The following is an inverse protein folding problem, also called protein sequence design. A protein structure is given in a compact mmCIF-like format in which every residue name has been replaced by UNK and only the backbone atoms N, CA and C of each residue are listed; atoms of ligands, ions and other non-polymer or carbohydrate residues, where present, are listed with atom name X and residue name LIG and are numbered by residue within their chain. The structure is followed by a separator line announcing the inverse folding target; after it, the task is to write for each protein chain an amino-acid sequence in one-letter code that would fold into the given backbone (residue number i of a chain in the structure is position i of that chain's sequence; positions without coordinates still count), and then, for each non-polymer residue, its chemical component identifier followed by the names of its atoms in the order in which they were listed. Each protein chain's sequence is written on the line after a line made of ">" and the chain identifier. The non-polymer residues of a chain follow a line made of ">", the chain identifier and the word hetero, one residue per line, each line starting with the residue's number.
data_IF_850335388522
#
_entry.id   IF_850335388522
#
_cell.length_a   1.000
_cell.length_b   1.000
_cell.length_c   1.000
_cell.angle_alpha   90.00
_cell.angle_beta   90.00
_cell.angle_gamma   90.00
#
_symmetry.space_group_name_H-M   'P 1'
#
loop_
_entity.id
_entity.type
_entity.pdbx_description
1 polymer ?
#
# COMPACT_ATOMS: atom_id res chain seq x y z
N UNK A 1 14.45 -10.62 24.69
CA UNK A 1 16.09 -9.96 24.42
C UNK A 1 16.93 -11.74 25.25
N UNK A 2 17.68 -12.71 24.50
CA UNK A 2 18.09 -13.68 25.53
C UNK A 2 18.75 -12.75 26.71
N UNK A 3 19.16 -13.63 27.77
CA UNK A 3 19.81 -12.68 28.86
C UNK A 3 21.72 -13.09 28.48
N UNK A 4 21.90 -13.99 27.63
CA UNK A 4 23.06 -14.15 27.27
C UNK A 4 23.96 -13.24 26.38
N UNK A 5 23.26 -12.25 25.64
CA UNK A 5 24.10 -11.33 24.81
C UNK A 5 23.86 -9.95 25.60
N UNK A 6 23.29 -9.91 26.41
CA UNK A 6 22.89 -8.59 27.67
C UNK A 6 24.26 -8.64 28.55
N UNK A 7 24.43 -10.20 29.01
CA UNK A 7 25.63 -10.33 30.20
C UNK A 7 26.90 -10.04 29.36
N UNK A 8 27.03 -10.79 28.24
CA UNK A 8 28.61 -10.58 27.23
C UNK A 8 28.79 -9.27 26.67
N UNK A 9 27.44 -8.01 26.49
CA UNK A 9 27.60 -7.19 26.05
C UNK A 9 28.22 -6.12 27.19
N UNK A 10 27.48 -6.64 28.57
CA UNK A 10 27.88 -6.02 29.85
C UNK A 10 29.62 -6.33 30.31
N UNK A 11 29.79 -6.90 30.06
CA UNK A 11 30.87 -8.25 30.95
C UNK A 11 32.10 -7.38 29.66
N UNK A 12 31.61 -7.06 28.57
CA UNK A 12 32.45 -6.57 27.17
C UNK A 12 33.14 -4.83 27.71
N UNK A 13 31.69 -4.53 28.18
CA UNK A 13 32.46 -2.90 28.39
C UNK A 13 32.93 -2.93 29.83
N UNK A 14 32.21 -3.73 30.73
CA UNK A 14 32.84 -3.64 32.25
C UNK A 14 34.47 -3.97 32.42
N UNK A 15 35.04 -5.20 31.29
CA UNK A 15 36.21 -5.45 30.97
C UNK A 15 37.02 -4.31 30.66
N UNK A 16 36.39 -3.30 29.72
CA UNK A 16 36.94 -2.19 28.71
C UNK A 16 37.30 -0.86 29.74
N UNK A 17 36.38 -0.97 31.15
CA UNK A 17 36.21 0.43 31.72
C UNK A 17 37.49 0.25 32.77
N UNK A 18 37.30 -1.32 32.93
CA UNK A 18 38.78 -1.78 34.47
C UNK A 18 40.12 -1.55 33.57
N UNK A 19 40.33 -1.66 31.77
CA UNK A 19 41.35 -1.94 31.43
C UNK A 19 41.83 -0.69 31.01
N UNK A 20 40.84 0.21 30.78
CA UNK A 20 41.46 2.43 30.93
C UNK A 20 41.85 2.31 32.17
N UNK A 21 41.14 2.15 33.35
CA UNK A 21 42.06 2.40 34.70
C UNK A 21 42.94 2.08 35.00
N UNK A 22 43.37 0.42 34.43
CA UNK A 22 44.56 -0.30 34.73
C UNK A 22 45.86 0.51 33.99
N UNK A 23 45.45 1.04 32.92
CA UNK A 23 46.56 1.57 31.68
C UNK A 23 46.87 3.11 32.60
N UNK A 24 46.15 3.67 33.23
CA UNK A 24 46.00 4.75 33.92
C UNK A 24 47.11 4.61 34.96
N UNK A 25 47.03 3.55 35.95
CA UNK A 25 47.45 3.13 36.93
C UNK A 25 48.78 3.02 36.47
N UNK A 26 48.99 1.89 35.34
CA UNK A 26 50.54 1.65 34.70
C UNK A 26 51.29 2.66 34.30
N UNK A 27 50.71 3.82 33.81
CA UNK A 27 51.52 4.93 32.87
C UNK A 27 51.99 5.82 34.51
N UNK A 28 51.12 5.91 35.95
CA UNK A 28 51.71 6.43 36.50
C UNK A 28 52.70 6.06 37.35
N UNK A 29 52.86 4.44 37.50
CA UNK A 29 53.52 3.45 38.04
C UNK A 29 55.03 3.62 37.23
N UNK A 30 54.63 3.58 36.26
CA UNK A 30 55.78 4.08 34.99
C UNK A 30 56.64 5.07 35.30
N UNK A 31 56.06 6.07 35.78
CA UNK A 31 56.33 7.53 35.88
C UNK A 31 57.25 7.29 37.55
N UNK A 32 56.43 6.85 38.21
CA UNK A 32 57.07 7.10 39.61
C UNK A 32 58.33 5.92 39.48
N UNK A 33 58.40 5.01 38.40
CA UNK A 33 59.51 4.10 38.03
C UNK A 33 61.00 4.44 37.50
N UNK A 34 60.48 5.33 36.63
CA UNK A 34 61.79 6.44 35.72
C UNK A 34 62.14 6.99 36.81
N UNK A 35 61.40 8.13 37.38
CA UNK A 35 61.55 9.81 38.17
C UNK A 35 61.74 8.99 39.51
N UNK A 36 61.73 8.42 39.85
CA UNK A 36 61.68 7.89 41.81
C UNK A 36 62.46 6.57 42.41
N UNK A 37 62.29 6.05 40.98
CA UNK A 37 62.69 4.27 41.15
C UNK A 37 61.69 3.93 42.42
N UNK A 38 60.86 4.32 42.45
CA UNK A 38 59.69 3.39 43.14
C UNK A 38 59.36 2.02 42.13
N UNK A 39 59.23 0.89 43.00
CA UNK A 39 58.58 -0.07 42.17
C UNK A 39 56.57 0.05 42.29
N UNK A 40 56.36 -0.80 41.30
CA UNK A 40 55.16 -0.96 41.53
C UNK A 40 54.40 -1.16 42.81
N UNK A 41 52.84 -0.93 43.12
CA UNK A 41 52.43 -1.30 43.95
C UNK A 41 51.96 -3.05 43.96
N UNK A 42 51.55 -3.84 45.07
CA UNK A 42 51.29 -5.44 44.78
C UNK A 42 49.80 -5.00 44.00
N UNK A 43 49.09 -4.11 44.55
CA UNK A 43 47.60 -3.73 44.35
C UNK A 43 47.88 -3.91 42.46
N UNK A 44 48.65 -3.11 42.30
CA UNK A 44 48.60 -3.48 40.71
C UNK A 44 48.98 -4.59 40.00
N UNK A 45 49.78 -5.04 40.56
CA UNK A 45 50.09 -6.46 40.05
C UNK A 45 48.66 -7.39 39.65
N UNK A 46 47.91 -7.42 41.32
CA UNK A 46 47.04 -7.92 41.61
C UNK A 46 45.60 -7.77 40.63
N UNK A 47 45.45 -6.41 40.17
CA UNK A 47 44.48 -5.79 39.04
C UNK A 47 45.08 -6.19 37.83
N UNK A 48 46.16 -6.50 37.22
CA UNK A 48 46.46 -7.05 36.36
C UNK A 48 46.13 -8.66 36.04
N UNK A 49 46.30 -9.20 37.11
CA UNK A 49 45.83 -10.59 37.05
C UNK A 49 44.61 -10.63 36.82
N UNK A 50 43.96 -9.61 38.16
CA UNK A 50 41.97 -9.88 37.82
C UNK A 50 41.63 -9.59 36.13
N UNK A 51 42.20 -8.39 35.44
CA UNK A 51 41.87 -8.01 34.22
C UNK A 51 42.16 -9.18 33.25
N UNK A 52 43.27 -9.61 33.34
CA UNK A 52 43.54 -11.16 32.51
C UNK A 52 42.19 -11.83 32.98
N UNK A 53 42.56 -12.38 33.94
CA UNK A 53 41.24 -13.80 34.20
C UNK A 53 39.75 -12.89 33.87
N UNK A 54 39.19 -11.80 33.56
CA UNK A 54 38.08 -11.49 33.29
C UNK A 54 38.18 -11.27 32.15
N UNK A 55 39.37 -11.44 31.24
CA UNK A 55 39.42 -11.50 29.28
C UNK A 55 39.02 -12.32 29.18
N UNK A 56 40.06 -13.88 29.87
CA UNK A 56 39.88 -14.75 29.55
C UNK A 56 38.59 -15.66 29.70
N UNK A 57 37.66 -15.36 30.64
CA UNK A 57 36.41 -15.99 31.31
C UNK A 57 35.63 -15.19 29.85
N UNK A 58 36.03 -13.84 29.73
CA UNK A 58 34.27 -13.42 28.85
C UNK A 58 34.77 -14.17 27.34
N UNK A 59 36.14 -14.44 27.12
CA UNK A 59 36.58 -15.20 26.21
C UNK A 59 35.89 -16.53 25.67
N UNK A 60 35.98 -16.78 26.64
CA UNK A 60 35.32 -18.14 26.75
C UNK A 60 34.19 -18.41 26.41
N UNK A 61 33.37 -17.48 27.42
CA UNK A 61 31.48 -17.16 26.99
C UNK A 61 31.31 -16.99 25.77
N UNK A 62 32.01 -16.12 25.23
CA UNK A 62 31.71 -15.80 23.75
C UNK A 62 32.36 -16.51 22.60
N UNK A 63 33.35 -17.46 23.30
CA UNK A 63 33.50 -18.37 22.35
C UNK A 63 32.06 -19.16 21.80
N UNK A 64 32.11 -19.98 23.64
CA UNK A 64 31.01 -20.95 23.88
C UNK A 64 29.61 -20.73 22.85
N UNK A 65 29.29 -19.37 22.95
CA UNK A 65 28.20 -18.34 22.72
C UNK A 65 28.45 -18.31 21.02
N UNK A 66 29.69 -18.07 20.62
CA UNK A 66 29.43 -18.53 18.96
C UNK A 66 29.61 -19.80 18.33
N UNK A 67 29.82 -20.83 19.02
CA UNK A 67 29.75 -21.92 18.39
C UNK A 67 28.12 -22.64 18.37
N UNK A 68 26.89 -21.91 19.58
CA UNK A 68 25.94 -22.36 19.67
C UNK A 68 25.35 -21.62 18.47
N UNK A 69 25.86 -20.61 17.90
CA UNK A 69 25.15 -20.11 16.85
C UNK A 69 25.70 -20.35 15.46
N UNK A 70 26.61 -21.02 15.49
CA UNK A 70 27.31 -21.83 14.63
C UNK A 70 28.08 -20.58 13.22
N UNK A 71 28.78 -19.42 14.42
CA UNK A 71 29.19 -18.96 13.44
C UNK A 71 30.69 -19.02 13.36
N UNK A 72 30.60 -18.81 12.23
CA UNK A 72 32.20 -19.78 11.72
C UNK A 72 33.88 -18.87 12.07
N UNK A 73 33.58 -17.94 12.91
CA UNK A 73 34.66 -17.16 12.74
C UNK A 73 35.30 -18.12 14.10
N UNK A 74 35.23 -18.75 15.27
CA UNK A 74 35.23 -19.54 16.13
C UNK A 74 36.58 -20.60 16.07
N UNK A 75 37.88 -20.25 15.75
CA UNK A 75 39.24 -21.17 15.95
C UNK A 75 39.98 -19.96 15.06
N UNK A 76 41.43 -20.05 15.84
CA UNK A 76 41.68 -19.25 17.46
C UNK A 76 42.59 -18.60 16.95
N UNK A 77 42.68 -17.78 18.19
CA UNK A 77 43.32 -16.45 18.67
C UNK A 77 42.27 -15.25 18.57
N UNK A 78 41.76 -14.80 19.68
CA UNK A 78 41.01 -13.81 20.02
C UNK A 78 42.17 -13.16 21.13
N UNK A 79 43.51 -12.67 20.52
CA UNK A 79 44.63 -12.10 21.00
C UNK A 79 44.26 -10.98 21.94
N UNK A 80 43.10 -9.98 21.57
CA UNK A 80 43.08 -9.06 22.28
C UNK A 80 41.41 -8.71 22.11
N UNK A 81 41.16 -7.92 23.61
CA UNK A 81 39.68 -7.39 23.33
C UNK A 81 39.35 -6.86 22.40
N UNK A 82 39.71 -6.24 21.38
CA UNK A 82 39.39 -5.65 19.90
C UNK A 82 38.69 -7.29 19.23
N UNK A 83 39.07 -7.76 19.34
CA UNK A 83 38.70 -9.21 18.61
C UNK A 83 37.36 -9.52 19.52
N UNK A 84 37.95 -9.17 20.87
CA UNK A 84 36.37 -10.46 21.58
C UNK A 84 34.88 -9.07 21.22
N UNK A 85 35.45 -7.83 20.79
CA UNK A 85 34.37 -7.13 20.77
C UNK A 85 33.88 -7.48 19.44
N UNK A 86 34.44 -7.42 18.31
CA UNK A 86 34.00 -8.14 17.06
C UNK A 86 33.13 -9.18 17.54
N UNK A 87 33.26 -10.45 17.97
CA UNK A 87 33.01 -11.32 18.69
C UNK A 87 31.87 -11.17 19.07
N UNK A 88 31.71 -10.38 20.54
CA UNK A 88 30.84 -10.40 20.93
C UNK A 88 29.60 -9.35 19.95
N UNK A 89 29.72 -8.77 19.38
CA UNK A 89 29.22 -7.71 18.19
C UNK A 89 28.62 -8.89 16.92
N UNK A 90 29.25 -9.59 16.83
CA UNK A 90 28.76 -10.67 15.59
C UNK A 90 27.89 -11.54 16.65
N UNK A 91 28.03 -12.23 17.57
CA UNK A 91 26.65 -13.09 18.37
C UNK A 91 25.65 -12.06 18.52
N UNK A 92 25.65 -10.68 19.02
CA UNK A 92 24.47 -10.15 19.13
C UNK A 92 23.98 -9.89 18.33
N UNK A 93 24.07 -9.94 17.11
CA UNK A 93 23.50 -9.42 15.68
C UNK A 93 23.08 -10.82 15.12
N UNK A 94 23.65 -11.81 15.54
CA UNK A 94 23.03 -13.49 14.96
C UNK A 94 22.06 -13.99 15.83
N UNK A 95 21.78 -13.56 16.89
CA UNK A 95 20.91 -13.74 18.01
C UNK A 95 19.67 -12.96 17.49
N UNK A 96 20.11 -11.45 17.19
CA UNK A 96 18.69 -10.67 16.96
C UNK A 96 18.06 -11.21 15.49
N UNK A 97 19.12 -11.70 14.48
CA UNK A 97 18.85 -12.49 13.14
C UNK A 97 17.79 -13.56 13.40
N UNK A 98 18.07 -14.49 14.42
CA UNK A 98 17.22 -15.73 14.90
C UNK A 98 16.02 -15.51 15.37
N UNK A 99 16.25 -14.78 16.46
CA UNK A 99 15.23 -14.46 16.70
C UNK A 99 13.94 -13.47 16.24
N UNK A 100 14.21 -13.12 15.00
CA UNK A 100 13.06 -12.13 13.77
C UNK A 100 12.92 -13.56 12.58
N UNK A 101 14.19 -14.35 12.80
CA UNK A 101 13.69 -15.61 11.98
C UNK A 101 12.26 -16.47 12.56
N UNK A 102 12.35 -16.57 13.81
CA UNK A 102 11.40 -17.22 14.38
C UNK A 102 10.12 -16.38 14.87
N UNK A 103 10.38 -15.35 14.85
CA UNK A 103 9.28 -14.45 14.79
C UNK A 103 8.12 -14.84 13.55
N UNK A 104 9.17 -14.71 12.39
CA UNK A 104 8.81 -14.99 11.32
C UNK A 104 8.07 -16.04 10.70
N UNK A 105 8.68 -17.69 11.71
CA UNK A 105 8.15 -18.61 11.27
C UNK A 105 7.16 -18.90 11.98
N UNK A 106 6.84 -18.13 13.49
CA UNK A 106 5.60 -18.23 14.25
C UNK A 106 4.40 -17.27 13.36
N UNK A 107 4.67 -16.02 12.66
CA UNK A 107 3.38 -15.79 11.63
C UNK A 107 3.33 -16.25 10.72
N UNK A 108 4.06 -17.04 10.16
CA UNK A 108 3.71 -17.64 8.99
C UNK A 108 3.07 -19.02 9.71
N UNK A 109 3.27 -19.88 10.04
CA UNK A 109 2.62 -20.72 10.48
C UNK A 109 1.01 -20.69 10.80
N UNK A 110 0.83 -19.35 11.72
CA UNK A 110 -0.34 -18.80 12.21
C UNK A 110 -1.04 -18.60 11.25
N UNK A 111 -0.36 -17.68 9.90
CA UNK A 111 -1.12 -17.10 8.78
C UNK A 111 -1.64 -18.76 7.91
N UNK A 112 -0.92 -19.56 7.74
CA UNK A 112 -0.94 -20.68 7.06
C UNK A 112 -2.10 -21.68 7.91
N UNK A 113 -2.13 -22.16 9.34
CA UNK A 113 -3.38 -22.29 10.03
C UNK A 113 -4.73 -21.69 9.67
N UNK A 114 -4.61 -20.35 9.48
CA UNK A 114 -5.83 -19.61 9.48
C UNK A 114 -6.35 -20.09 7.61
N UNK A 115 -5.73 -19.68 6.82
CA UNK A 115 -5.90 -20.28 5.16
C UNK A 115 -6.11 -21.44 5.42
N UNK A 116 -5.77 -22.28 6.01
CA UNK A 116 -5.95 -23.75 6.29
C UNK A 116 -7.67 -24.05 6.74
N UNK A 117 -8.09 -23.18 8.06
CA UNK A 117 -9.08 -23.17 8.90
C UNK A 117 -10.56 -22.83 7.81
N UNK A 118 -10.45 -21.53 7.03
CA UNK A 118 -11.16 -20.90 6.27
C UNK A 118 -11.25 -21.52 5.19
N UNK A 119 -10.24 -21.89 4.31
CA UNK A 119 -10.62 -22.99 3.43
C UNK A 119 -11.56 -24.56 3.82
N UNK A 120 -11.21 -25.09 4.93
CA UNK A 120 -12.18 -26.09 5.42
C UNK A 120 -13.57 -25.49 5.51
N UNK A 121 -13.71 -24.20 6.37
CA UNK A 121 -14.72 -23.64 6.41
C UNK A 121 -15.97 -23.33 5.15
N UNK A 122 -15.35 -22.58 4.02
CA UNK A 122 -15.77 -22.41 2.71
C UNK A 122 -16.35 -24.06 1.91
N UNK A 123 -15.42 -24.42 2.44
CA UNK A 123 -15.81 -26.38 1.81
C UNK A 123 -17.02 -26.85 2.65
N UNK A 124 -16.73 -26.74 3.44
CA UNK A 124 -17.92 -27.27 4.39
C UNK A 124 -18.95 -26.50 4.05
N UNK A 125 -19.30 -25.24 4.17
CA UNK A 125 -20.05 -24.16 3.88
C UNK A 125 -21.35 -24.72 2.42
N UNK A 126 -20.20 -24.77 1.66
CA UNK A 126 -20.40 -25.45 0.15
C UNK A 126 -21.05 -26.54 -0.28
N UNK A 127 -20.24 -27.63 0.76
CA UNK A 127 -20.79 -28.68 1.30
C UNK A 127 -22.41 -28.39 1.58
N UNK A 128 -22.38 -28.06 2.16
CA UNK A 128 -24.19 -28.12 3.30
C UNK A 128 -24.83 -27.10 2.57
N UNK A 129 -24.35 -26.12 1.65
CA UNK A 129 -25.47 -25.69 0.77
C UNK A 129 -25.89 -26.61 -0.58
N UNK A 130 -24.88 -27.49 -1.28
CA UNK A 130 -25.34 -27.91 -2.07
C UNK A 130 -25.57 -29.56 -1.58
N UNK A 131 -25.70 -30.04 -0.18
CA UNK A 131 -26.67 -30.46 0.30
C UNK A 131 -28.41 -30.01 0.82
N UNK A 132 -28.47 -28.73 0.92
CA UNK A 132 -29.41 -28.19 0.90
C UNK A 132 -30.48 -27.74 -0.21
N UNK A 133 -30.06 -27.74 -1.43
CA UNK A 133 -29.97 -27.33 -2.52
C UNK A 133 -31.20 -28.54 -3.07
N UNK A 134 -30.35 -29.64 -3.03
CA UNK A 134 -30.88 -31.05 -3.32
C UNK A 134 -32.04 -31.66 -2.17
N UNK A 135 -31.54 -31.24 -1.23
CA UNK A 135 -32.59 -31.69 -0.50
C UNK A 135 -34.10 -31.20 -0.64
N UNK A 136 -33.96 -29.62 -0.75
CA UNK A 136 -35.15 -28.72 -1.33
C UNK A 136 -35.59 -29.10 -2.98
N UNK A 137 -34.72 -29.62 -3.55
CA UNK A 137 -35.43 -29.73 -4.88
C UNK A 137 -35.93 -31.49 -4.87
N UNK A 138 -35.65 -32.27 -4.11
CA UNK A 138 -36.01 -33.34 -4.08
C UNK A 138 -37.54 -33.44 -2.85
N UNK A 139 -38.04 -32.28 -2.08
CA UNK A 139 -38.97 -32.05 -1.45
C UNK A 139 -39.65 -30.81 -2.53
N UNK A 140 -39.03 -30.14 -3.45
CA UNK A 140 -40.36 -29.55 -4.51
C UNK A 140 -40.52 -30.47 -5.07
N UNK A 141 -39.73 -31.79 -5.51
CA UNK A 141 -40.33 -32.86 -6.95
C UNK A 141 -41.48 -33.57 -5.92
N UNK A 142 -41.10 -33.92 -4.69
CA UNK A 142 -42.66 -34.41 -4.09
C UNK A 142 -43.50 -33.76 -3.71
N UNK A 143 -43.39 -32.52 -3.77
CA UNK A 143 -44.71 -31.40 -3.50
C UNK A 143 -45.31 -30.80 -4.87
N UNK A 144 -44.63 -30.98 -5.92
CA UNK A 144 -45.23 -31.27 -6.77
C UNK A 144 -46.08 -32.58 -7.62
N UNK A 145 -45.20 -33.68 -6.76
CA UNK A 145 -46.70 -34.81 -7.12
C UNK A 145 -47.61 -34.63 -6.19
N UNK A 146 -47.10 -34.47 -5.36
CA UNK A 146 -48.70 -34.31 -4.16
C UNK A 146 -49.74 -33.00 -5.27
N UNK A 147 -48.88 -32.25 -5.20
CA UNK A 147 -49.76 -31.01 -5.77
C UNK A 147 -50.31 -31.62 -7.34
N UNK A 148 -49.89 -32.24 -8.22
CA UNK A 148 -50.54 -32.79 -9.12
C UNK A 148 -51.96 -33.63 -8.69
N UNK A 149 -51.39 -35.01 -7.46
CA UNK A 149 -52.44 -35.74 -7.10
C UNK A 149 -54.01 -35.17 -6.16
N UNK A 150 -53.43 -33.91 -5.60
CA UNK A 150 -54.59 -32.81 -5.04
C UNK A 150 -55.07 -32.09 -5.72
N UNK A 151 -54.49 -31.99 -7.11
CA UNK A 151 -55.23 -31.20 -8.40
C UNK A 151 -55.67 -31.98 -9.02
N UNK A 152 -55.52 -33.46 -9.19
CA UNK A 152 -56.36 -34.61 -10.04
C UNK A 152 -57.87 -34.82 -8.98
N UNK A 153 -57.14 -34.87 -7.38
CA UNK A 153 -58.68 -35.11 -6.68
C UNK A 153 -59.19 -33.65 -6.63
N UNK A 154 -58.56 -32.89 -6.16
CA UNK A 154 -59.96 -30.93 -6.39
C UNK A 154 -60.49 -31.00 -7.85
N UNK A 155 -59.95 -31.72 -8.88
CA UNK A 155 -60.86 -31.85 -10.17
C UNK A 155 -61.97 -32.58 -10.21
N UNK A 156 -61.33 -33.46 -9.45
CA UNK A 156 -62.31 -34.86 -9.51
C UNK A 156 -63.70 -34.33 -8.40
N UNK A 157 -63.19 -33.63 -7.19
CA UNK A 157 -63.67 -32.81 -6.15
C UNK A 157 -64.23 -31.45 -6.63
N UNK A 158 -64.04 -30.98 -7.64
CA UNK A 158 -64.84 -29.51 -7.89
C UNK A 158 -65.69 -30.12 -9.28
N UNK A 159 -65.81 -31.31 -9.47
CA UNK A 159 -66.75 -31.76 -10.40
C UNK A 159 -67.99 -32.10 -9.41
N UNK A 160 -67.42 -32.29 -8.50
CA UNK A 160 -68.59 -32.61 -7.26
C UNK A 160 -69.11 -31.51 -6.54
N UNK A 161 -68.15 -30.35 -6.00
CA UNK A 161 -68.37 -29.42 -5.67
C UNK A 161 -68.45 -28.01 -6.42
N UNK A 162 -68.70 -28.03 -7.31
CA UNK A 162 -69.47 -27.16 -8.97
C UNK A 162 -70.54 -28.08 -8.71
N UNK A 163 -71.27 -28.99 -8.24
CA UNK A 163 -72.73 -29.28 -7.82
C UNK A 163 -73.22 -28.72 -6.58
N UNK A 164 -72.33 -28.38 -5.53
CA UNK A 164 -72.40 -28.39 -4.63
C UNK A 164 -72.06 -26.65 -4.18
N UNK A 165 -71.52 -25.89 -4.59
CA UNK A 165 -71.33 -24.60 -4.51
C UNK A 165 -72.13 -23.38 -5.43
N UNK A 166 -73.41 -24.33 -5.99
CA UNK A 166 -74.13 -23.64 -6.17
C UNK A 166 -74.94 -22.96 -5.50
N UNK A 167 -74.94 -23.88 -4.27
CA UNK A 167 -75.59 -23.60 -2.75
C UNK A 167 -73.84 -22.83 -1.84
N UNK A 168 -74.52 -22.00 -1.35
CA UNK A 168 -73.71 -21.36 -0.14
C UNK A 168 -72.35 -20.15 -0.71
N UNK A 169 -72.70 -19.33 -1.67
CA UNK A 169 -72.61 -18.20 -0.78
C UNK A 169 -71.91 -17.38 0.30
N UNK A 170 -71.09 -16.62 0.03
CA UNK A 170 -71.21 -15.75 1.66
C UNK A 170 -69.92 -15.30 2.35
N UNK A 171 -69.12 -14.49 2.13
CA UNK A 171 -68.35 -13.67 2.94
C UNK A 171 -67.00 -14.12 3.31
N UNK A 172 -66.28 -13.08 2.77
CA UNK A 172 -65.52 -12.06 3.21
C UNK A 172 -64.16 -11.95 4.48
N UNK A 173 -63.01 -11.69 4.45
CA UNK A 173 -61.85 -10.84 3.92
C UNK A 173 -61.74 -10.23 5.46
N UNK A 174 -60.48 -10.71 5.90
CA UNK A 174 -59.29 -9.48 6.00
C UNK A 174 -58.89 -9.52 8.11
N UNK A 175 -57.77 -8.93 8.26
CA UNK A 175 -56.70 -8.37 7.67
C UNK A 175 -55.38 -8.30 9.08
N UNK A 176 -54.55 -8.32 8.74
CA UNK A 176 -52.71 -7.95 9.62
C UNK A 176 -53.04 -6.13 10.45
N UNK A 177 -52.69 -5.75 11.10
CA UNK A 177 -51.12 -5.94 10.57
C UNK A 177 -49.87 -5.66 12.27
N UNK A 178 -48.80 -6.09 12.49
CA UNK A 178 -47.84 -4.64 12.48
C UNK A 178 -47.55 -4.04 13.66
N UNK A 179 -46.27 -3.64 14.39
CA UNK A 179 -45.35 -2.85 14.40
C UNK A 179 -44.95 -2.33 15.85
N UNK A 180 -43.65 -1.76 16.37
CA UNK A 180 -42.09 -2.15 16.37
C UNK A 180 -41.23 -1.33 17.93
N UNK A 181 -39.76 -1.49 17.75
CA UNK A 181 -39.06 -0.61 18.80
C UNK A 181 -38.81 0.54 18.85
N UNK A 182 -37.61 1.10 19.36
CA UNK A 182 -36.74 1.44 19.64
C UNK A 182 -35.76 1.73 20.24
N UNK A 183 -34.79 2.80 19.58
CA UNK A 183 -32.97 2.31 20.52
C UNK A 183 -32.77 4.48 20.34
N UNK A 184 -31.67 4.43 21.01
CA UNK A 184 -31.25 5.69 21.20
C UNK A 184 -29.49 5.50 21.77
N UNK A 185 -28.51 6.41 20.65
CA UNK A 185 -27.16 6.54 20.83
C UNK A 185 -26.73 7.76 22.05
N UNK A 186 -25.48 7.38 22.43
CA UNK A 186 -24.20 8.52 22.53
C UNK A 186 -23.04 8.85 23.05
N UNK A 187 -22.36 9.89 22.51
CA UNK A 187 -20.98 10.03 22.20
C UNK A 187 -19.99 10.54 23.66
N UNK A 188 -18.51 10.48 23.59
CA UNK A 188 -17.86 11.57 24.22
C UNK A 188 -16.63 12.23 23.99
N UNK A 189 -16.13 12.72 24.30
CA UNK A 189 -14.68 13.10 25.00
C UNK A 189 -13.81 13.54 24.13
N UNK A 190 -12.86 14.80 24.71
CA UNK A 190 -12.08 15.66 23.94
C UNK A 190 -10.56 14.96 23.66
N UNK A 191 -10.35 13.83 22.40
CA UNK A 191 -9.44 13.42 21.99
C UNK A 191 -8.26 14.54 21.44
N UNK A 192 -6.70 14.76 21.53
CA UNK A 192 -5.93 15.95 20.94
C UNK A 192 -5.75 15.93 19.47
N UNK A 193 -6.86 15.27 19.35
CA UNK A 193 -7.28 14.68 17.27
C UNK A 193 -6.04 13.82 16.80
N UNK A 194 -5.28 12.95 17.47
CA UNK A 194 -4.21 12.44 16.78
C UNK A 194 -4.98 11.11 16.54
N UNK A 195 -5.91 10.64 16.65
CA UNK A 195 -6.77 9.52 15.10
C UNK A 195 -6.58 10.12 14.61
N UNK A 196 -7.28 11.69 14.25
CA UNK A 196 -7.28 12.19 12.83
C UNK A 196 -6.05 12.71 11.98
N UNK A 197 -4.86 12.18 12.92
CA UNK A 197 -3.79 12.71 12.55
C UNK A 197 -2.58 11.55 12.19
N UNK A 198 -3.20 10.33 12.17
CA UNK A 198 -2.52 9.07 12.02
C UNK A 198 -1.73 9.10 10.44
N UNK A 199 -2.54 9.92 9.55
CA UNK A 199 -1.81 9.44 8.59
C UNK A 199 -0.40 10.50 8.25
N UNK A 200 -0.27 11.35 8.54
CA UNK A 200 0.72 12.55 9.18
C UNK A 200 2.08 11.69 9.93
N UNK A 201 1.34 10.95 10.91
CA UNK A 201 2.44 10.36 12.30
C UNK A 201 3.26 9.10 10.98
N UNK A 202 2.42 8.11 10.65
CA UNK A 202 3.03 7.01 9.49
C UNK A 202 3.89 8.13 8.37
N UNK A 203 3.35 9.22 7.75
CA UNK A 203 4.18 9.53 6.43
C UNK A 203 5.55 9.71 7.39
N UNK A 204 5.27 10.86 8.36
CA UNK A 204 6.63 11.98 8.49
C UNK A 204 7.58 11.00 9.03
N UNK A 205 6.98 9.79 9.97
CA UNK A 205 8.41 8.24 10.52
C UNK A 205 8.71 7.63 9.22
N UNK A 206 7.83 7.44 8.19
CA UNK A 206 8.69 7.01 6.87
C UNK A 206 9.48 7.92 6.29
N UNK A 207 8.64 8.88 6.61
CA UNK A 207 10.08 9.69 5.71
C UNK A 207 11.49 10.16 6.67
N UNK A 208 11.25 9.88 7.83
CA UNK A 208 12.38 10.39 8.91
C UNK A 208 13.15 8.92 8.85
N UNK A 209 12.73 7.49 8.29
CA UNK A 209 13.15 6.38 8.02
C UNK A 209 14.08 6.37 6.42
N UNK A 210 13.63 6.80 5.97
CA UNK A 210 14.07 7.81 4.42
C UNK A 210 14.72 7.92 4.65
N UNK A 211 15.27 9.28 5.32
CA UNK A 211 16.46 10.21 5.62
C UNK A 211 17.22 9.59 6.42
N UNK A 212 17.38 8.95 7.06
CA UNK A 212 18.17 8.31 8.10
C UNK A 212 18.86 7.57 7.44
N UNK A 213 18.56 6.22 6.56
CA UNK A 213 19.08 5.96 5.23
C UNK A 213 19.26 6.04 4.02
N UNK A 214 19.65 7.59 4.04
CA UNK A 214 20.25 8.27 2.69
C UNK A 214 19.44 7.32 1.53
N UNK A 215 17.66 7.16 1.25
CA UNK A 215 16.94 6.37 0.52
C UNK A 215 16.84 7.65 -0.77
N UNK A 216 17.51 7.56 -1.96
CA UNK A 216 17.11 8.60 -2.90
C UNK A 216 15.90 8.67 -3.24
N UNK A 217 15.66 9.89 -3.73
CA UNK A 217 14.00 10.10 -4.06
C UNK A 217 13.40 9.43 -5.30
N UNK A 218 13.91 8.99 -6.63
CA UNK A 218 13.64 7.81 -7.31
C UNK A 218 13.52 6.05 -6.69
N UNK A 219 14.75 5.94 -5.89
CA UNK A 219 14.51 4.42 -4.98
C UNK A 219 12.99 4.38 -4.12
N UNK A 220 12.82 5.49 -3.47
CA UNK A 220 11.61 5.57 -2.78
C UNK A 220 10.25 5.40 -3.13
N UNK A 221 10.39 6.63 -4.27
CA UNK A 221 9.02 6.11 -5.41
C UNK A 221 8.74 5.00 -5.47
N UNK A 222 9.98 4.14 -6.23
CA UNK A 222 9.60 2.87 -6.60
C UNK A 222 9.52 1.72 -5.52
N UNK A 223 10.30 2.32 -4.66
CA UNK A 223 9.42 1.02 -3.41
C UNK A 223 8.25 1.63 -2.93
N UNK A 224 7.92 2.15 -2.74
CA UNK A 224 6.42 2.71 -2.37
C UNK A 224 5.33 2.27 -3.41
N UNK A 225 5.49 2.60 -4.31
CA UNK A 225 4.54 2.11 -6.22
C UNK A 225 4.63 0.55 -5.85
N UNK A 226 5.68 -0.53 -5.68
CA UNK A 226 6.00 -1.78 -5.41
C UNK A 226 5.56 -2.19 -4.42
N UNK A 227 5.22 -1.18 -3.17
CA UNK A 227 4.17 -1.91 -1.88
C UNK A 227 2.53 -1.75 -2.21
N UNK A 228 2.50 -0.53 -2.64
CA UNK A 228 1.47 0.32 -2.67
C UNK A 228 1.07 1.22 -3.90
N UNK A 229 0.68 0.11 -4.76
CA UNK A 229 0.25 0.68 -6.02
C UNK A 229 -0.28 1.48 -6.46
N UNK A 230 -1.20 1.86 -5.85
CA UNK A 230 -2.69 2.55 -5.48
C UNK A 230 -2.50 3.74 -4.69
N UNK A 231 -1.36 3.69 -4.21
CA UNK A 231 -1.44 5.17 -2.45
C UNK A 231 -1.94 6.57 -3.44
N UNK A 232 -1.59 7.32 -4.41
CA UNK A 232 -1.61 8.05 -4.98
C UNK A 232 -3.12 8.12 -5.56
N UNK A 233 -3.70 7.22 -5.83
CA UNK A 233 -5.28 6.99 -6.01
C UNK A 233 -6.11 7.37 -4.56
N UNK A 234 -5.72 7.52 -3.39
CA UNK A 234 -6.44 7.71 -1.73
C UNK A 234 -5.75 8.79 -1.47
N UNK A 235 -7.17 9.55 -0.56
CA UNK A 235 -7.02 10.80 -0.44
C UNK A 235 -6.07 10.64 0.99
N UNK A 236 -5.30 11.55 1.13
CA UNK A 236 -4.00 11.63 2.11
C UNK A 236 -4.42 11.33 3.22
N UNK A 237 -5.86 12.04 4.04
CA UNK A 237 -6.13 11.89 4.91
C UNK A 237 -6.79 10.60 5.59
N UNK A 238 -7.76 10.05 4.60
CA UNK A 238 -7.81 8.85 4.80
C UNK A 238 -7.14 7.54 4.78
N UNK A 239 -5.85 8.04 4.13
CA UNK A 239 -4.83 6.70 3.69
C UNK A 239 -4.12 5.79 5.03
N UNK A 240 -4.58 6.36 6.52
CA UNK A 240 -4.31 5.62 7.53
C UNK A 240 -5.71 4.50 8.20
N UNK A 241 -6.74 4.48 7.09
CA UNK A 241 -7.51 3.50 7.46
C UNK A 241 -7.47 2.42 6.35
N UNK A 242 -6.20 2.16 5.68
CA UNK A 242 -5.75 1.19 4.31
C UNK A 242 -4.88 0.72 4.78
N UNK A 243 -4.70 -0.73 4.18
CA UNK A 243 -3.46 -1.31 4.11
C UNK A 243 -3.05 -1.70 6.01
N UNK A 244 -4.36 -1.54 6.46
CA UNK A 244 -3.59 -1.97 8.09
C UNK A 244 -2.79 -0.32 8.51
N UNK A 245 -2.91 0.74 8.25
CA UNK A 245 -2.62 1.82 8.56
C UNK A 245 -1.31 1.93 7.70
N UNK A 246 -0.83 1.29 6.76
CA UNK A 246 0.56 1.15 6.30
C UNK A 246 0.37 1.91 4.82
N UNK A 247 -0.93 2.33 4.35
CA UNK A 247 -0.48 2.55 2.92
C UNK A 247 -0.03 4.21 3.14
N UNK A 248 -0.65 4.90 4.34
CA UNK A 248 -0.15 6.67 4.83
C UNK A 248 1.31 6.79 4.31
N UNK A 249 2.30 5.35 4.77
CA UNK A 249 3.61 5.60 4.78
C UNK A 249 4.33 5.67 3.11
N UNK A 250 3.44 5.68 2.25
CA UNK A 250 3.53 6.23 1.19
C UNK A 250 3.74 7.14 0.99
N UNK A 251 3.06 8.29 1.90
CA UNK A 251 2.79 9.78 1.75
C UNK A 251 4.44 10.17 1.74
N UNK A 252 5.92 9.49 2.32
CA UNK A 252 6.13 9.65 2.53
C UNK A 252 7.40 10.69 1.46
N UNK A 253 7.17 9.98 0.03
CA UNK A 253 7.45 10.82 -1.41
C UNK A 253 7.10 11.69 -1.70
N UNK A 254 5.84 11.88 -0.83
CA UNK A 254 5.46 13.34 -1.11
C UNK A 254 5.69 14.50 0.00
N UNK A 255 6.09 14.21 1.25
CA UNK A 255 6.73 14.69 2.41
C UNK A 255 8.16 15.04 1.51
N UNK A 256 8.75 13.97 1.24
CA UNK A 256 10.44 14.46 0.86
C UNK A 256 10.49 15.62 -0.50
N UNK A 257 9.09 15.36 -1.02
CA UNK A 257 9.04 16.65 -2.37
C UNK A 257 9.09 17.34 -1.84
N UNK A 258 7.81 18.24 -0.99
CA UNK A 258 7.88 19.04 -0.09
C UNK A 258 8.76 19.58 0.34
N UNK A 259 9.65 18.73 1.18
CA UNK A 259 10.69 18.98 2.33
C UNK A 259 11.64 19.96 1.41
N UNK A 260 12.25 18.84 0.09
CA UNK A 260 13.18 19.79 -0.82
C UNK A 260 13.14 21.16 -1.21
N UNK A 261 11.27 21.69 -1.20
CA UNK A 261 11.34 22.96 -1.94
C UNK A 261 11.30 24.26 -0.95
N UNK A 262 10.79 23.39 0.56
CA UNK A 262 10.30 24.21 1.85
C UNK A 262 11.50 23.53 3.37
N UNK A 263 12.72 23.90 3.13
CA UNK A 263 13.30 22.87 4.40
C UNK A 263 12.68 22.93 5.74
N UNK A 264 13.04 22.31 6.13
CA UNK A 264 12.38 22.08 7.93
C UNK A 264 10.87 21.88 7.52
N UNK A 265 10.40 21.67 6.92
CA UNK A 265 8.89 21.40 6.26
C UNK A 265 7.78 20.48 7.80
N UNK A 266 8.90 19.74 7.51
CA UNK A 266 8.31 18.27 8.10
C UNK A 266 8.46 18.45 9.74
N UNK A 267 9.67 19.18 9.92
CA UNK A 267 10.32 18.90 11.41
C UNK A 267 9.75 20.08 11.88
N UNK A 268 9.27 21.00 11.86
CA UNK A 268 8.71 22.38 12.45
C UNK A 268 7.24 22.43 12.07
N UNK A 269 6.36 20.95 11.18
CA UNK A 269 5.16 21.48 11.12
C UNK A 269 4.70 21.87 12.02
N UNK A 270 4.44 20.74 13.42
CA UNK A 270 3.76 21.13 14.71
C UNK A 270 4.15 22.45 15.51
N UNK A 271 4.97 23.00 15.06
CA UNK A 271 5.21 24.55 15.84
C UNK A 271 4.56 25.51 14.50
N UNK A 272 4.38 25.27 13.54
CA UNK A 272 4.01 25.80 12.61
C UNK A 272 2.29 26.28 12.22
N UNK A 273 1.69 25.23 13.01
CA UNK A 273 0.18 25.21 12.78
C UNK A 273 -0.43 25.98 13.91
N UNK A 274 -1.07 27.12 13.14
CA UNK A 274 -2.34 27.83 13.52
C UNK A 274 -2.91 26.91 14.52
N UNK A 275 -3.45 27.84 15.37
CA UNK A 275 -4.29 27.44 16.29
C UNK A 275 -5.90 27.75 15.72
N UNK A 276 -6.63 27.22 15.53
CA UNK A 276 -8.06 26.93 14.50
C UNK A 276 -9.16 26.22 15.32
N UNK A 277 -10.07 26.95 15.77
CA UNK A 277 -11.26 26.56 16.73
C UNK A 277 -12.24 25.67 15.74
N UNK A 278 -12.40 24.53 16.37
CA UNK A 278 -13.24 23.30 15.35
C UNK A 278 -12.02 22.62 14.22
N UNK A 279 -11.32 22.97 14.19
CA UNK A 279 -10.47 22.25 13.47
C UNK A 279 -9.46 20.91 13.93
N UNK A 280 -9.92 19.67 13.66
CA UNK A 280 -8.91 18.62 14.29
C UNK A 280 -7.23 18.88 13.44
N UNK A 281 -6.53 17.95 14.13
CA UNK A 281 -5.20 17.97 13.96
C UNK A 281 -4.88 17.48 12.92
N UNK A 282 -5.46 16.41 12.41
CA UNK A 282 -5.53 16.09 11.14
C UNK A 282 -5.75 16.82 10.20
N UNK A 283 -6.62 17.93 10.18
CA UNK A 283 -7.42 18.75 9.38
C UNK A 283 -6.26 19.91 9.36
N UNK A 284 -5.79 20.17 10.28
CA UNK A 284 -4.63 21.80 10.20
C UNK A 284 -3.02 20.97 9.96
N UNK A 285 -2.59 19.90 10.18
CA UNK A 285 -1.76 18.92 8.91
C UNK A 285 -2.13 19.14 7.50
N UNK A 286 -3.24 18.48 7.14
CA UNK A 286 -3.52 18.64 6.06
C UNK A 286 -3.67 19.76 5.44
N UNK A 287 -4.13 20.84 5.76
CA UNK A 287 -3.95 22.15 5.06
C UNK A 287 -2.77 22.96 5.12
N UNK A 288 -1.96 22.70 6.45
CA UNK A 288 -0.36 23.03 5.86
C UNK A 288 0.06 22.42 4.92
N UNK A 289 0.07 21.10 4.74
CA UNK A 289 0.78 20.16 3.83
C UNK A 289 -0.12 20.75 2.57
N UNK A 290 -1.03 21.02 1.91
CA UNK A 290 -1.63 21.72 0.99
C UNK A 290 -1.09 23.19 0.50
N UNK A 291 -0.70 24.02 1.32
CA UNK A 291 -0.41 25.33 0.79
C UNK A 291 0.85 24.85 0.09
N UNK A 292 2.46 24.19 -0.11
CA UNK A 292 3.01 24.60 -1.06
C UNK A 292 3.00 23.41 -2.23
N UNK A 293 1.80 22.38 -2.19
CA UNK A 293 1.56 22.00 -3.25
C UNK A 293 0.39 22.44 -4.20
N UNK A 294 -0.15 24.04 -4.11
CA UNK A 294 -0.87 24.49 -4.74
C UNK A 294 -0.15 25.00 -5.94
N UNK A 295 -1.13 25.60 -7.55
CA UNK A 295 -0.72 25.95 -8.18
C UNK A 295 -0.03 24.52 -9.51
N UNK A 296 0.72 24.97 -9.75
CA UNK A 296 1.90 23.51 -10.44
C UNK A 296 2.35 22.89 -9.53
N UNK A 297 2.52 22.84 -9.01
CA UNK A 297 3.30 22.16 -8.09
C UNK A 297 3.11 20.32 -7.65
N UNK A 298 1.56 20.39 -7.11
CA UNK A 298 1.26 18.40 -7.15
C UNK A 298 1.47 18.47 -8.29
N UNK A 299 1.24 18.89 -9.67
CA UNK A 299 1.26 18.42 -11.21
C UNK A 299 2.98 18.11 -11.08
N UNK A 300 4.26 18.89 -10.87
CA UNK A 300 4.72 18.06 -11.23
C UNK A 300 5.48 17.16 -10.01
N UNK A 301 4.61 16.81 -8.82
CA UNK A 301 4.91 15.87 -8.09
C UNK A 301 4.46 14.76 -9.20
N UNK A 302 3.23 14.55 -9.25
CA UNK A 302 3.13 13.59 -9.94
C UNK A 302 3.54 12.99 -11.23
N UNK A 303 4.29 14.22 -12.50
CA UNK A 303 5.32 14.12 -13.32
C UNK A 303 6.31 13.06 -12.92
N UNK A 304 7.19 13.81 -11.85
CA UNK A 304 8.24 12.99 -11.47
C UNK A 304 7.86 11.57 -10.62
N UNK A 305 6.90 10.63 -10.04
CA UNK A 305 6.58 9.89 -9.68
C UNK A 305 6.30 9.28 -11.20
N UNK A 306 5.76 9.36 -12.01
CA UNK A 306 5.53 9.13 -13.56
C UNK A 306 6.70 8.51 -14.13
N UNK A 307 7.39 9.94 -14.48
CA UNK A 307 8.76 9.27 -14.79
C UNK A 307 9.68 8.17 -13.83
N UNK A 308 9.08 7.92 -12.43
CA UNK A 308 10.12 7.58 -11.83
C UNK A 308 9.59 5.81 -11.33
N UNK A 309 8.73 6.00 -12.17
CA UNK A 309 7.46 4.42 -11.52
C UNK A 309 7.77 3.45 -12.66
N UNK A 310 7.54 4.17 -13.82
CA UNK A 310 7.42 4.03 -15.14
C UNK A 310 8.26 2.95 -15.84
N UNK A 311 8.02 2.28 -16.66
CA UNK A 311 7.08 0.91 -16.75
C UNK A 311 6.73 0.41 -15.93
N UNK A 312 8.16 -0.27 -14.51
CA UNK A 312 7.55 -0.84 -13.41
C UNK A 312 8.81 -0.35 -12.39
N UNK A 313 7.74 -0.22 -11.09
CA UNK A 313 7.23 -1.10 -10.65
C UNK A 313 5.73 -0.87 -11.34
N UNK A 314 5.15 0.18 -11.98
CA UNK A 314 3.73 0.47 -13.02
C UNK A 314 3.16 0.73 -11.76
N UNK A 315 2.06 2.19 -12.27
CA UNK A 315 1.30 2.70 -10.88
C UNK A 315 -0.06 1.90 -11.38
N UNK A 316 -1.13 1.70 -10.50
CA UNK A 316 -2.62 1.62 -10.32
C UNK A 316 -3.49 1.99 -11.44
N UNK A 317 -3.63 1.03 -12.46
CA UNK A 317 -4.35 1.98 -13.90
C UNK A 317 -5.89 1.54 -13.43
N UNK A 318 -6.53 2.63 -13.49
CA UNK A 318 -8.02 2.44 -13.76
C UNK A 318 -8.72 2.39 -14.78
N UNK A 319 -8.18 2.27 -16.46
CA UNK A 319 -8.58 1.88 -17.52
C UNK A 319 -7.76 2.55 -18.56
N UNK A 320 -7.75 2.04 -20.00
CA UNK A 320 -7.32 2.21 -20.78
C UNK A 320 -7.85 1.65 -22.45
N UNK A 321 -6.89 1.15 -23.13
CA UNK A 321 -6.76 0.80 -24.57
C UNK A 321 -5.69 -0.42 -25.04
N UNK A 322 -5.82 -1.31 -25.31
CA UNK A 322 -5.02 -2.14 -25.81
C UNK A 322 -5.47 -2.07 -27.12
N UNK A 323 -4.62 -2.07 -28.26
CA UNK A 323 -4.92 -1.45 -29.72
C UNK A 323 -4.18 -2.73 -30.53
N UNK A 324 -4.43 -3.13 -31.50
CA UNK A 324 -3.83 -4.43 -32.28
C UNK A 324 -4.24 -4.15 -33.88
N UNK A 325 -3.84 -5.02 -35.17
CA UNK A 325 -4.08 -4.36 -36.11
C UNK A 325 -5.68 -5.23 -36.30
N UNK A 326 -6.12 -5.99 -35.51
CA UNK A 326 -7.00 -6.17 -35.85
C UNK A 326 -8.64 -6.32 -34.88
N UNK A 327 -8.39 -5.71 -33.68
CA UNK A 327 -8.90 -5.25 -32.35
C UNK A 327 -8.57 -4.61 -31.51
N UNK A 328 -9.27 -3.28 -30.89
CA UNK A 328 -8.89 -2.62 -29.92
C UNK A 328 -10.43 -3.48 -28.38
N UNK A 329 -9.28 -3.30 -27.81
CA UNK A 329 -9.99 -3.74 -25.96
C UNK A 329 -9.66 -2.55 -25.45
N UNK A 330 -11.23 -2.06 -25.32
CA UNK A 330 -11.01 -1.18 -24.14
C UNK A 330 -11.51 -1.58 -22.45
N UNK A 331 -10.35 -1.28 -21.49
CA UNK A 331 -10.82 -1.78 -20.43
C UNK A 331 -11.04 -0.90 -19.05
N UNK A 332 -11.43 -1.15 -18.02
CA UNK A 332 -11.78 -0.30 -17.01
C UNK A 332 -11.91 -0.64 -15.51
N UNK A 333 -11.73 -0.40 -14.36
CA UNK A 333 -12.42 -0.96 -13.54
C UNK A 333 -14.15 -1.00 -13.11
N UNK A 334 -14.73 -1.75 -13.04
CA UNK A 334 -16.49 -1.26 -12.61
C UNK A 334 -16.28 -0.99 -11.75
N UNK A 335 -15.27 -0.65 -10.54
CA UNK A 335 -16.09 -0.36 -9.07
C UNK A 335 -15.09 1.00 -8.76
N UNK A 336 -15.25 1.84 -8.32
CA UNK A 336 -14.78 2.84 -7.49
C UNK A 336 -13.79 2.32 -6.42
N UNK A 337 -14.25 1.07 -5.62
CA UNK A 337 -13.20 1.17 -4.78
C UNK A 337 -11.75 0.68 -4.66
N UNK A 338 -11.07 1.72 -4.58
CA UNK A 338 -9.67 1.75 -4.53
C UNK A 338 -8.84 0.02 -4.08
N UNK A 339 -7.91 -0.16 -4.67
CA UNK A 339 -7.30 -1.80 -4.52
C UNK A 339 -8.32 -2.90 -5.10
N UNK A 340 -9.22 -2.47 -5.74
CA UNK A 340 -9.63 -3.52 -6.47
C UNK A 340 -9.17 -3.90 -7.73
N UNK A 341 -9.20 -5.17 -7.62
CA UNK A 341 -8.45 -5.95 -9.06
C UNK A 341 -9.13 -6.34 -10.28
N UNK A 342 -10.39 -6.45 -9.82
CA UNK A 342 -11.16 -6.75 -11.19
C UNK A 342 -11.81 -5.74 -12.22
N UNK A 343 -11.32 -5.99 -13.59
CA UNK A 343 -11.17 -5.47 -14.57
C UNK A 343 -12.50 -6.05 -15.87
N UNK A 344 -13.65 -4.66 -16.12
CA UNK A 344 -14.21 -5.32 -17.23
C UNK A 344 -13.75 -4.84 -18.93
N UNK A 345 -13.40 -5.50 -19.13
CA UNK A 345 -12.65 -5.20 -20.97
C UNK A 345 -13.90 -5.54 -22.08
N UNK A 346 -13.91 -4.73 -22.73
CA UNK A 346 -14.58 -4.93 -24.08
C UNK A 346 -13.52 -5.22 -25.43
N UNK A 347 -14.13 -6.04 -25.93
CA UNK A 347 -13.66 -6.19 -27.31
C UNK A 347 -14.30 -5.73 -28.78
N UNK A 348 -13.94 -4.96 -29.54
CA UNK A 348 -14.26 -4.12 -30.25
C UNK A 348 -13.37 -4.69 -31.87
N UNK A 349 -14.31 -5.09 -32.88
CA UNK A 349 -13.39 -5.41 -34.14
C UNK A 349 -13.92 -4.61 -35.26
N UNK A 350 -15.35 -3.56 -34.83
CA UNK A 350 -15.77 -2.74 -36.02
C UNK A 350 -15.00 -1.65 -36.44
N UNK A 351 -14.86 -1.16 -37.40
CA UNK A 351 -13.54 0.13 -37.85
C UNK A 351 -14.36 1.12 -37.45
N UNK A 352 -15.39 1.42 -37.50
CA UNK A 352 -16.01 2.75 -37.02
C UNK A 352 -16.26 2.81 -35.59
N UNK A 353 -16.52 1.33 -34.92
CA UNK A 353 -15.72 1.46 -33.12
C UNK A 353 -14.82 1.47 -32.76
N UNK A 354 -13.68 1.19 -33.06
CA UNK A 354 -12.34 1.02 -32.43
C UNK A 354 -11.86 2.48 -32.60
N UNK A 355 -12.41 3.26 -33.96
CA UNK A 355 -12.15 4.65 -33.89
C UNK A 355 -13.00 5.65 -33.32
N UNK A 356 -14.24 5.35 -32.37
CA UNK A 356 -14.60 6.34 -32.15
C UNK A 356 -14.36 6.73 -30.96
N UNK A 357 -14.68 7.67 -29.52
CA UNK A 357 -14.76 8.39 -28.71
C UNK A 357 -15.06 7.59 -27.59
N UNK A 358 -13.23 6.92 -26.68
CA UNK A 358 -14.05 6.08 -25.71
C UNK A 358 -13.35 7.42 -24.43
N UNK A 359 -14.92 7.11 -23.60
CA UNK A 359 -15.05 7.97 -22.54
C UNK A 359 -14.68 7.15 -21.43
N UNK A 360 -13.84 7.79 -20.36
CA UNK A 360 -13.21 7.58 -18.95
C UNK A 360 -14.03 8.48 -18.16
N UNK A 361 -15.01 7.90 -16.86
CA UNK A 361 -15.24 9.26 -15.83
C UNK A 361 -14.09 8.74 -14.59
N UNK A 362 -13.51 9.53 -14.23
CA UNK A 362 -12.94 9.83 -13.08
C UNK A 362 -13.01 10.58 -11.94
N UNK A 363 -13.70 10.14 -10.68
CA UNK A 363 -13.89 10.87 -9.44
C UNK A 363 -12.57 11.03 -8.55
N UNK A 364 -11.45 12.44 -9.11
CA UNK A 364 -10.55 12.88 -8.66
C UNK A 364 -10.30 13.43 -6.96
N UNK A 365 -10.58 12.70 -6.06
CA UNK A 365 -10.30 13.29 -4.69
C UNK A 365 -9.27 14.43 -4.49
N UNK A 366 -9.33 15.30 -3.74
CA UNK A 366 -8.52 16.18 -3.47
C UNK A 366 -6.98 15.77 -3.47
N UNK A 367 -6.20 16.22 -3.68
CA UNK A 367 -4.41 15.96 -3.99
C UNK A 367 -4.20 14.58 -4.09
N UNK A 368 -5.12 13.62 -5.52
CA UNK A 368 -4.83 12.83 -5.86
C UNK A 368 -4.72 12.81 -7.85
N UNK A 369 -4.14 11.23 -7.96
CA UNK A 369 -4.45 10.90 -9.27
C UNK A 369 -5.18 9.78 -9.60
N UNK A 370 -5.25 9.73 -10.57
CA UNK A 370 -6.13 8.70 -11.60
C UNK A 370 -4.90 8.02 -12.79
N UNK A 371 -4.49 6.71 -12.98
CA UNK A 371 -3.66 6.47 -14.02
C UNK A 371 -4.50 5.76 -15.30
N UNK A 372 -4.25 6.15 -16.59
CA UNK A 372 -4.41 5.25 -17.57
C UNK A 372 -3.31 4.67 -18.50
N UNK A 373 -4.03 3.64 -19.22
CA UNK A 373 -3.15 3.10 -19.90
C UNK A 373 -3.66 2.69 -21.29
N UNK A 374 -3.02 3.13 -22.71
CA UNK A 374 -2.87 2.89 -23.67
C UNK A 374 -1.57 1.78 -24.57
N UNK A 375 -2.20 1.19 -25.10
CA UNK A 375 -1.02 -0.06 -25.34
C UNK A 375 -0.68 0.14 -26.43
N UNK A 376 -0.02 -0.43 -27.65
CA UNK A 376 0.38 -1.02 -28.89
C UNK A 376 0.45 -2.18 -29.06
N UNK A 377 0.03 -3.46 -29.13
CA UNK A 377 0.27 -4.68 -28.86
C UNK A 377 1.22 -5.07 -30.05
N UNK A 378 -0.46 -5.32 -31.39
CA UNK A 378 0.34 -5.83 -32.65
C UNK A 378 0.30 -4.99 -33.75
N UNK A 379 0.87 -3.74 -33.74
CA UNK A 379 0.28 -2.77 -34.63
C UNK A 379 2.24 -2.54 -35.36
N UNK A 380 1.73 -2.83 -36.79
CA UNK A 380 2.66 -2.66 -37.82
C UNK A 380 2.37 -1.18 -38.59
N UNK A 381 0.95 -0.79 -38.34
CA UNK A 381 1.46 0.85 -38.92
C UNK A 381 0.97 1.73 -37.40
N UNK A 382 1.75 2.53 -37.16
CA UNK A 382 1.57 4.09 -36.03
C UNK A 382 -0.12 4.59 -36.02
N UNK A 383 -0.61 4.50 -34.30
CA UNK A 383 -2.01 5.10 -34.71
C UNK A 383 -1.26 6.27 -33.88
N UNK A 384 -2.00 7.52 -34.17
CA UNK A 384 -2.31 8.53 -33.26
C UNK A 384 -3.51 8.37 -31.81
N UNK A 385 -3.17 8.76 -30.74
CA UNK A 385 -3.92 8.93 -29.77
C UNK A 385 -4.72 10.47 -29.71
N UNK A 386 -6.23 10.67 -29.80
CA UNK A 386 -6.59 11.88 -29.43
C UNK A 386 -6.96 12.46 -28.05
N UNK A 387 -6.88 12.56 -27.30
CA UNK A 387 -6.96 12.90 -25.68
C UNK A 387 -7.63 14.13 -25.55
N UNK A 388 -8.85 14.18 -25.13
CA UNK A 388 -9.23 15.54 -24.46
C UNK A 388 -9.97 15.51 -23.34
N UNK A 389 -9.98 16.65 -22.20
CA UNK A 389 -9.93 16.17 -20.81
C UNK A 389 -11.05 17.52 -20.66
N UNK A 390 -12.49 16.64 -20.35
CA UNK A 390 -13.47 17.80 -19.48
C UNK A 390 -13.47 18.01 -18.14
N UNK A 391 -13.73 18.92 -17.10
CA UNK A 391 -14.52 18.90 -16.26
C UNK A 391 -15.56 19.43 -15.97
N UNK A 392 -17.09 18.76 -15.74
CA UNK A 392 -18.31 19.62 -16.27
C UNK A 392 -18.88 19.91 -17.22
N UNK A 393 -17.82 19.46 -18.53
CA UNK A 393 -17.75 19.69 -19.66
C UNK A 393 -17.22 21.61 -20.04
N UNK A 394 -16.47 21.58 -19.16
CA UNK A 394 -15.06 22.99 -19.60
C UNK A 394 -14.12 21.94 -19.96
N UNK A 395 -12.86 22.18 -20.51
CA UNK A 395 -11.90 21.89 -20.88
C UNK A 395 -10.83 22.09 -19.78
N UNK A 396 -9.75 20.80 -19.30
CA UNK A 396 -9.39 20.69 -18.45
C UNK A 396 -7.74 20.62 -19.17
N UNK A 397 -6.85 21.00 -18.61
CA UNK A 397 -5.15 20.86 -18.31
C UNK A 397 -4.46 19.65 -17.70
N UNK A 398 -5.45 19.14 -16.62
CA UNK A 398 -5.26 18.48 -15.42
C UNK A 398 -4.43 17.44 -15.64
N UNK A 399 -3.96 17.08 -16.57
CA UNK A 399 -3.06 15.51 -17.18
C UNK A 399 -2.33 15.77 -17.43
N UNK A 400 -1.15 14.61 -17.32
CA UNK A 400 0.33 14.25 -17.83
C UNK A 400 -0.30 13.05 -18.98
N UNK A 401 0.99 13.70 -19.82
CA UNK A 401 0.63 12.21 -21.01
C UNK A 401 2.27 11.80 -20.73
N UNK A 402 2.66 10.44 -20.61
CA UNK A 402 3.74 9.91 -20.57
C UNK A 402 4.06 9.19 -21.55
N UNK A 403 4.87 9.16 -22.45
CA UNK A 403 5.15 8.09 -23.49
C UNK A 403 6.46 7.46 -22.88
N UNK A 404 6.36 5.92 -23.14
CA UNK A 404 7.67 5.28 -23.58
C UNK A 404 8.02 4.15 -25.15
N UNK A 405 8.73 4.56 -25.65
CA UNK A 405 8.75 4.22 -26.73
C UNK A 405 9.79 3.00 -26.54
N UNK A 406 9.18 1.61 -27.22
CA UNK A 406 9.86 0.50 -27.02
C UNK A 406 9.77 -0.36 -25.67
N UNK A 407 10.28 -1.20 -25.45
CA UNK A 407 9.86 -2.49 -24.20
C UNK A 407 10.83 -1.73 -22.96
N UNK A 408 12.06 -1.06 -23.36
CA UNK A 408 13.09 -0.38 -22.23
C UNK A 408 13.42 1.54 -22.29
N UNK A 409 12.10 1.81 -23.54
CA UNK A 409 12.70 3.21 -23.59
C UNK A 409 12.35 4.01 -22.27
N UNK A 410 12.85 5.03 -22.06
CA UNK A 410 12.89 5.80 -20.93
C UNK A 410 11.53 6.85 -21.04
N UNK A 411 10.30 6.74 -20.44
CA UNK A 411 9.35 7.59 -20.36
C UNK A 411 9.66 9.06 -20.36
N UNK A 412 8.98 9.79 -21.22
CA UNK A 412 8.74 10.83 -21.52
C UNK A 412 7.48 11.47 -21.06
N UNK A 413 7.58 12.37 -20.67
CA UNK A 413 6.11 13.34 -19.60
C UNK A 413 6.03 14.68 -20.67
N UNK A 414 4.78 14.92 -21.00
CA UNK A 414 4.50 16.70 -21.40
C UNK A 414 2.95 16.91 -21.21
N UNK A 415 2.70 17.85 -20.73
CA UNK A 415 1.28 18.10 -20.18
C UNK A 415 0.27 18.32 -21.21
N UNK A 416 -0.64 17.71 -20.89
CA UNK A 416 -1.72 17.91 -21.35
C UNK A 416 -2.27 19.54 -21.85
N UNK A 417 -2.87 19.38 -22.91
CA UNK A 417 -2.97 20.99 -23.71
C UNK A 417 -4.84 21.10 -23.49
N UNK A 418 -4.92 22.24 -22.88
CA UNK A 418 -6.54 22.23 -22.53
C UNK A 418 -7.90 22.02 -23.86
N UNK A 419 -7.23 22.45 -24.93
CA UNK A 419 -8.06 22.11 -26.16
C UNK A 419 -7.87 20.59 -26.54
N UNK A 420 -7.00 19.72 -26.19
CA UNK A 420 -6.86 18.89 -26.77
C UNK A 420 -5.57 17.83 -26.90
N UNK A 421 -4.92 17.09 -27.17
CA UNK A 421 -3.87 16.75 -27.55
C UNK A 421 -3.45 15.71 -28.51
N UNK A 422 -2.86 15.48 -29.32
CA UNK A 422 -2.69 14.42 -29.79
C UNK A 422 -1.16 13.78 -30.15
N UNK A 423 -1.14 12.36 -29.22
CA UNK A 423 0.39 11.90 -28.97
C UNK A 423 0.73 10.88 -30.36
N UNK A 424 1.04 11.62 -31.31
CA UNK A 424 1.30 10.51 -32.23
C UNK A 424 2.53 9.06 -31.40
N UNK A 425 2.37 8.41 -32.89
CA UNK A 425 3.39 6.84 -32.44
C UNK A 425 2.60 6.32 -31.31
N UNK A 426 1.76 5.62 -31.23
CA UNK A 426 1.50 4.57 -30.92
C UNK A 426 2.11 3.31 -31.84
N UNK A 427 2.53 2.45 -31.34
CA UNK A 427 3.28 1.26 -32.70
C UNK A 427 3.28 0.18 -31.57
N UNK A 428 3.89 -1.21 -31.81
CA UNK A 428 3.82 -1.98 -30.86
C UNK A 428 4.86 -1.72 -30.29
N UNK A 429 5.28 -2.31 -28.91
CA UNK A 429 5.88 -2.34 -27.75
C UNK A 429 5.88 -0.66 -27.55
N UNK A 430 4.93 -0.03 -27.97
CA UNK A 430 5.01 1.59 -27.19
C UNK A 430 3.87 1.74 -25.99
N UNK A 431 3.88 2.42 -25.03
CA UNK A 431 3.01 2.63 -24.21
C UNK A 431 3.05 4.32 -23.88
N UNK A 432 1.46 4.68 -23.97
CA UNK A 432 1.12 6.20 -23.37
C UNK A 432 0.52 5.80 -22.14
N UNK A 433 0.72 6.04 -21.29
CA UNK A 433 -0.14 6.29 -19.68
C UNK A 433 -0.42 8.05 -19.76
N UNK A 434 -1.90 8.07 -19.29
CA UNK A 434 -2.66 9.35 -19.01
C UNK A 434 -2.64 9.49 -16.95
N UNK A 435 -1.72 10.68 -17.00
CA UNK A 435 -2.54 10.68 -15.15
C UNK A 435 -3.13 12.22 -14.91
N UNK A 436 -4.27 11.69 -14.86
CA UNK A 436 -5.35 12.61 -14.23
C UNK A 436 -5.07 12.98 -13.29
N UNK A 437 -4.86 14.31 -12.71
CA UNK A 437 -4.73 14.57 -11.09
C UNK A 437 -5.34 15.89 -10.99
N UNK A 438 -5.55 15.70 -9.56
CA UNK A 438 -6.05 17.23 -8.67
C UNK A 438 -5.83 17.76 -8.10
N UNK A 439 -5.39 18.91 -8.72
CA UNK A 439 -4.12 19.70 -7.61
C UNK A 439 -5.07 20.73 -6.67
N UNK A 440 -6.57 20.37 -6.34
CA UNK A 440 -7.29 21.43 -5.57
C UNK A 440 -6.97 20.25 -4.26
N UNK A 441 -6.84 21.77 -3.20
CA UNK A 441 -7.10 20.46 -1.50
C UNK A 441 -8.19 20.24 -0.95
N UNK A 442 -9.40 21.03 -1.42
CA UNK A 442 -10.61 20.49 -1.15
C UNK A 442 -11.49 19.68 -1.24
N UNK A 443 -12.01 20.05 -2.75
CA UNK A 443 -12.64 19.19 -3.77
C UNK A 443 -12.49 17.96 -4.88
N UNK A 444 -13.37 17.39 -4.39
CA UNK A 444 -13.55 16.53 -5.77
C UNK A 444 -13.41 17.19 -6.90
N UNK A 445 -12.94 16.56 -8.01
CA UNK A 445 -12.94 16.96 -8.88
C UNK A 445 -13.22 15.82 -9.90
N UNK A 446 -14.79 15.41 -10.85
CA UNK A 446 -15.36 14.57 -11.96
C UNK A 446 -14.11 14.86 -13.06
N UNK A 447 -13.57 14.25 -13.50
CA UNK A 447 -13.24 14.61 -14.83
C UNK A 447 -13.67 13.52 -16.38
N UNK A 448 -14.35 13.80 -17.43
CA UNK A 448 -14.38 13.09 -18.37
C UNK A 448 -13.24 13.13 -19.17
N UNK A 449 -12.58 11.67 -19.58
CA UNK A 449 -11.34 11.69 -19.93
C UNK A 449 -11.90 11.03 -21.38
N UNK A 450 -11.87 11.71 -22.70
CA UNK A 450 -12.17 11.08 -24.23
C UNK A 450 -10.87 11.25 -25.21
N UNK A 451 -10.65 10.05 -24.95
CA UNK A 451 -9.47 8.79 -25.88
C UNK A 451 -10.50 8.67 -27.54
N UNK A 452 -9.62 8.85 -28.27
CA UNK A 452 -9.43 8.12 -29.86
C UNK A 452 -9.02 7.37 -30.33
N UNK A 453 -8.54 6.70 -31.20
CA UNK A 453 -7.04 6.05 -31.10
C UNK A 453 -7.91 5.87 -33.22
N UNK A 454 -6.54 6.60 -33.79
CA UNK A 454 -7.19 6.49 -35.01
C UNK A 454 -5.91 6.40 -36.15
N UNK A 455 -5.67 5.82 -37.34
CA UNK A 455 -4.99 5.91 -37.92
C UNK A 455 -4.28 7.24 -38.76
N UNK A 456 -3.10 7.23 -38.39
CA UNK A 456 -2.03 8.70 -38.70
C UNK A 456 -2.81 9.51 -39.50
N UNK A 457 -2.70 10.21 -39.56
CA UNK A 457 -4.11 11.69 -40.32
C UNK A 457 -5.48 11.52 -40.56
N UNK A 458 -5.91 10.53 -39.48
CA UNK A 458 -7.46 10.79 -39.87
C UNK A 458 -7.67 11.97 -38.48
N UNK A 459 -8.00 13.02 -38.80
CA UNK A 459 -8.19 14.15 -37.59
C UNK A 459 -9.33 13.60 -36.39
N UNK A 460 -9.34 14.33 -35.69
CA UNK A 460 -10.02 14.37 -34.16
C UNK A 460 -11.72 14.02 -34.80
N UNK A 461 -12.47 13.11 -34.05
CA UNK A 461 -13.76 12.80 -34.39
C UNK A 461 -14.48 14.75 -34.22
N UNK A 462 -15.13 14.86 -34.67
CA UNK A 462 -16.23 16.08 -34.58
C UNK A 462 -17.02 15.40 -33.32
N UNK A 463 -17.38 16.38 -32.29
CA UNK A 463 -18.17 15.67 -31.56
C UNK A 463 -19.88 15.60 -31.82
N UNK A 464 -20.29 14.74 -31.33
CA UNK A 464 -21.78 14.49 -32.47
C UNK A 464 -22.66 15.65 -31.27
N UNK A 465 -22.98 16.40 -31.64
CA UNK A 465 -24.09 16.95 -31.15
C UNK A 465 -25.46 16.46 -30.85
N UNK A 466 -25.68 15.77 -29.74
CA UNK A 466 -26.99 15.50 -28.89
C UNK A 466 -27.44 16.96 -28.22
#
# INVERSE_FOLDING_TARGET
>A
MSGNQAELAHGLNALMERFMRLSAQLADAGKGLLERRALPTEGLVEELAAVRAGFEALRAKATEAAASLSIKQASPGIPGIRELAFLVKAIVEEEARQARRNTDEEAQQDAQRQAEEEAKSKAAEEAKRKAEEEARRKAGEEARQRGAEAEAKRKAQAQEDAKRRAQEEARRKAKEPVAPATARAQEPAEDLGLETAQWWISASASWGNMRSRQVAFPDAVRDVLKRYPYVFSVPIQTSAELEDGLLAYGYAVLLEFVEQRVRGFVSEALNRLAARQGASLGQRLYNYLSEPLQGQAYAEFIKAVMLTGLPKPGLWVNGGIEESEATTTVFQRPSARIGDSAQKAERLAQEGQRSADHQFIADVAPLTARFFRFDGVDLKEPRDIHVRLAEKGAPSDDAWLVLIQGREGAPKARRHERQGSTVATLLRDCAVWIALFNPEAENERRYELTVSVKHRGQGPSAPEAR
#
